data_IF_599210537818
#
_entry.id   IF_599210537818
#
_cell.length_a   1.000
_cell.length_b   1.000
_cell.length_c   1.000
_cell.angle_alpha   90.00
_cell.angle_beta   90.00
_cell.angle_gamma   90.00
#
_symmetry.space_group_name_H-M   'P 1'
#
loop_
_entity.id
_entity.type
_entity.pdbx_description
1 polymer ?
#
# COMPACT_ATOMS: atom_id res chain seq x y z
N UNK A 1 13.75 21.59 -77.75
CA UNK A 1 12.75 21.17 -76.78
C UNK A 1 13.42 20.37 -76.10
N UNK A 2 13.91 21.18 -74.80
CA UNK A 2 14.44 20.37 -73.27
C UNK A 2 13.58 21.12 -72.36
N UNK A 3 12.79 20.20 -71.83
CA UNK A 3 12.72 20.76 -69.94
C UNK A 3 12.73 19.86 -69.25
N UNK A 4 13.66 20.41 -68.41
CA UNK A 4 14.27 19.91 -67.13
C UNK A 4 13.83 20.14 -65.70
N UNK A 5 12.64 18.79 -65.69
CA UNK A 5 12.13 18.95 -64.22
C UNK A 5 12.86 18.46 -63.17
N UNK A 6 13.49 19.55 -61.98
CA UNK A 6 14.25 19.97 -60.96
C UNK A 6 13.17 19.32 -59.48
N UNK A 7 12.98 17.83 -59.02
CA UNK A 7 12.49 17.47 -58.29
C UNK A 7 13.36 18.40 -56.68
N UNK A 8 12.35 19.12 -56.12
CA UNK A 8 12.74 19.82 -54.59
C UNK A 8 12.03 18.35 -53.48
N UNK A 9 13.35 17.59 -53.20
CA UNK A 9 12.98 17.05 -51.78
C UNK A 9 13.34 17.69 -50.79
N UNK A 10 11.79 17.93 -50.38
CA UNK A 10 12.04 18.72 -48.67
C UNK A 10 11.98 17.53 -47.53
N UNK A 11 13.35 17.51 -47.64
CA UNK A 11 14.10 16.38 -45.98
C UNK A 11 12.97 17.17 -44.85
N UNK A 12 12.21 16.31 -44.30
CA UNK A 12 11.84 16.80 -43.31
C UNK A 12 12.99 16.43 -42.24
N UNK A 13 13.55 17.30 -41.54
CA UNK A 13 14.30 17.77 -40.54
C UNK A 13 13.42 16.68 -38.92
N UNK A 14 13.78 15.76 -38.57
CA UNK A 14 13.63 15.03 -37.75
C UNK A 14 14.43 15.97 -36.04
N UNK A 15 13.12 16.79 -35.30
CA UNK A 15 13.84 17.32 -34.38
C UNK A 15 12.93 16.77 -33.58
N UNK A 16 13.87 15.64 -33.04
CA UNK A 16 13.23 15.29 -31.64
C UNK A 16 14.03 16.33 -30.08
N UNK A 17 12.97 16.36 -29.05
CA UNK A 17 13.29 17.12 -28.21
C UNK A 17 12.40 18.37 -28.09
N UNK A 18 10.87 18.51 -27.43
CA UNK A 18 11.12 18.24 -25.82
C UNK A 18 9.68 17.69 -25.67
N UNK A 19 10.14 16.49 -24.93
CA UNK A 19 8.94 16.19 -24.65
C UNK A 19 8.25 17.11 -23.65
N UNK A 20 7.47 18.17 -23.43
CA UNK A 20 6.67 19.18 -22.76
C UNK A 20 6.55 17.86 -21.40
N UNK A 21 7.14 17.77 -20.49
CA UNK A 21 6.45 17.89 -19.02
C UNK A 21 5.41 18.47 -18.76
N UNK A 22 4.42 17.91 -19.68
CA UNK A 22 2.93 18.33 -18.27
C UNK A 22 3.13 18.03 -17.19
N UNK A 23 2.96 19.17 -16.29
CA UNK A 23 3.01 19.18 -14.88
C UNK A 23 1.61 18.02 -14.74
N UNK A 24 1.92 17.23 -14.71
CA UNK A 24 1.20 15.77 -13.30
C UNK A 24 1.00 16.38 -12.46
N UNK A 25 -0.60 16.40 -12.00
CA UNK A 25 -0.41 17.44 -10.47
C UNK A 25 -0.06 16.33 -9.71
N UNK A 26 0.56 16.37 -9.06
CA UNK A 26 1.82 16.24 -8.24
C UNK A 26 0.34 15.00 -7.08
N UNK A 27 0.89 14.45 -6.54
CA UNK A 27 -0.03 14.14 -5.92
C UNK A 27 0.54 14.41 -4.43
N UNK A 28 -0.46 15.67 -3.87
CA UNK A 28 -0.76 16.50 -2.69
C UNK A 28 -0.21 15.43 -1.50
N UNK A 29 1.03 15.01 -1.19
CA UNK A 29 1.29 14.05 0.32
C UNK A 29 1.02 15.02 1.48
N UNK A 30 1.17 16.22 1.74
CA UNK A 30 1.11 16.73 2.84
C UNK A 30 -0.54 16.63 3.26
N UNK A 31 -1.34 16.91 2.36
CA UNK A 31 -2.71 16.70 1.96
C UNK A 31 -3.36 15.68 2.28
N UNK A 32 -2.79 14.75 1.92
CA UNK A 32 -3.18 13.36 2.45
C UNK A 32 -2.63 12.99 3.60
N UNK A 33 -1.58 12.99 3.90
CA UNK A 33 -1.06 12.64 5.35
C UNK A 33 -2.21 13.45 6.64
N UNK A 34 -2.40 14.79 6.12
CA UNK A 34 -3.68 15.48 6.85
C UNK A 34 -5.07 14.94 6.88
N UNK A 35 -5.31 14.25 6.09
CA UNK A 35 -6.67 13.88 5.70
C UNK A 35 -6.56 12.42 6.56
N UNK A 36 -5.52 11.97 6.87
CA UNK A 36 -4.95 10.64 7.69
C UNK A 36 -5.23 10.99 9.23
N UNK A 37 -4.57 11.91 9.36
CA UNK A 37 -4.38 12.41 11.08
C UNK A 37 -6.24 12.80 11.36
N UNK A 38 -7.36 13.04 10.76
CA UNK A 38 -8.37 13.14 10.75
C UNK A 38 -9.41 11.85 10.77
N UNK A 39 -8.76 10.95 10.35
CA UNK A 39 -9.48 9.51 10.23
C UNK A 39 -8.61 9.06 12.09
N UNK A 40 -7.45 8.84 11.53
CA UNK A 40 -6.78 8.40 12.46
C UNK A 40 -5.61 9.45 13.63
N UNK A 41 -6.07 10.13 14.61
CA UNK A 41 -4.95 10.76 14.82
C UNK A 41 -3.70 10.73 15.23
N UNK A 42 -3.37 9.16 15.74
CA UNK A 42 -2.50 8.82 15.92
C UNK A 42 -1.61 7.84 14.96
N UNK A 43 -1.47 8.21 13.72
CA UNK A 43 -1.06 7.69 12.24
C UNK A 43 0.62 7.95 12.58
N UNK A 44 0.50 9.37 13.07
CA UNK A 44 2.02 9.85 13.35
C UNK A 44 3.11 8.62 14.16
N UNK A 45 2.43 7.97 15.03
CA UNK A 45 3.56 6.85 16.23
C UNK A 45 3.79 5.97 15.29
N UNK A 46 3.01 5.48 14.20
CA UNK A 46 3.34 4.89 12.84
C UNK A 46 4.24 4.80 11.63
N UNK A 47 3.88 6.13 10.84
CA UNK A 47 4.57 6.28 9.45
C UNK A 47 5.24 7.89 10.09
N UNK A 48 6.25 7.72 9.48
CA UNK A 48 7.63 8.55 9.43
C UNK A 48 7.12 9.02 8.25
N UNK A 49 7.02 9.03 7.09
CA UNK A 49 6.74 10.04 5.65
C UNK A 49 5.23 9.61 4.79
N UNK A 50 5.40 10.42 3.88
CA UNK A 50 4.61 9.48 2.15
C UNK A 50 5.50 10.34 1.18
N UNK A 51 6.17 9.74 0.15
CA UNK A 51 7.28 10.29 -0.93
C UNK A 51 6.66 9.00 -2.07
N UNK A 52 6.94 9.68 -2.91
CA UNK A 52 6.61 9.02 -4.28
C UNK A 52 8.27 7.68 -4.70
N UNK A 53 8.23 6.96 -5.08
CA UNK A 53 9.29 5.98 -5.62
C UNK A 53 10.46 6.74 -6.20
N UNK A 54 11.51 6.60 -6.14
CA UNK A 54 12.93 6.68 -6.49
C UNK A 54 12.65 6.87 -7.99
N UNK A 55 12.84 7.49 -8.84
CA UNK A 55 13.38 7.95 -10.41
C UNK A 55 14.16 6.94 -11.03
N UNK A 56 13.13 6.00 -11.85
CA UNK A 56 13.44 4.37 -12.47
C UNK A 56 12.88 3.17 -11.74
N UNK A 57 12.67 3.07 -10.94
CA UNK A 57 11.72 1.91 -9.71
C UNK A 57 10.47 2.21 -10.36
N UNK A 58 9.84 1.60 -11.32
CA UNK A 58 8.80 1.44 -11.94
C UNK A 58 8.18 -0.39 -11.54
N UNK A 59 6.94 -0.05 -10.56
CA UNK A 59 6.80 -1.57 -9.72
C UNK A 59 5.16 -2.09 -9.85
N UNK A 60 4.37 -1.05 -11.03
CA UNK A 60 3.02 -1.06 -10.94
C UNK A 60 2.14 -1.47 -9.80
N UNK A 61 2.95 -0.29 -8.37
CA UNK A 61 2.21 -0.41 -7.38
C UNK A 61 1.04 0.92 -6.96
N UNK A 62 0.01 0.55 -6.13
CA UNK A 62 0.01 2.05 -5.52
C UNK A 62 0.76 2.89 -4.57
N UNK A 63 0.50 1.80 -3.60
CA UNK A 63 1.71 2.16 -1.92
C UNK A 63 2.47 0.73 -1.86
N UNK A 64 3.72 0.94 -0.87
CA UNK A 64 4.46 0.39 0.09
C UNK A 64 5.10 0.76 0.96
N UNK A 65 4.59 -0.02 2.47
CA UNK A 65 5.36 0.58 3.18
C UNK A 65 6.92 -0.20 3.52
N UNK A 66 7.83 0.85 3.83
CA UNK A 66 9.29 0.37 3.65
C UNK A 66 9.61 1.18 4.88
N UNK A 67 10.98 0.76 5.39
CA UNK A 67 11.70 1.49 6.16
C UNK A 67 12.34 2.82 6.13
N UNK A 68 12.70 3.77 6.73
CA UNK A 68 12.75 5.08 6.63
C UNK A 68 13.90 5.28 5.73
N UNK A 69 13.66 6.29 5.08
CA UNK A 69 14.36 6.23 3.42
C UNK A 69 14.93 5.10 2.75
N UNK A 70 14.69 4.14 2.63
CA UNK A 70 14.37 3.03 1.42
C UNK A 70 13.74 2.91 -0.08
N UNK A 71 14.53 2.98 -1.28
CA UNK A 71 13.92 3.70 -2.18
C UNK A 71 12.85 2.59 -2.99
N UNK A 72 13.37 1.36 -2.57
CA UNK A 72 12.83 0.15 -3.70
C UNK A 72 12.03 -0.59 -2.67
N UNK A 73 10.79 -1.00 -2.73
CA UNK A 73 10.10 -1.91 -1.52
C UNK A 73 10.51 -3.32 -1.66
N UNK A 74 10.90 -3.57 -3.59
CA UNK A 74 11.81 -4.77 -3.40
C UNK A 74 12.79 -5.26 -3.28
N UNK A 75 13.71 -4.54 -2.69
CA UNK A 75 14.51 -3.96 -2.17
C UNK A 75 15.09 -4.90 -0.78
N UNK A 76 15.86 -6.14 -0.91
CA UNK A 76 16.64 -6.66 0.40
C UNK A 76 16.09 -6.02 1.65
N UNK A 77 17.00 -4.68 1.57
CA UNK A 77 17.43 -3.69 1.92
C UNK A 77 16.12 -2.37 2.25
N UNK A 78 14.64 -3.07 2.52
CA UNK A 78 13.43 -2.19 1.87
C UNK A 78 12.44 -2.46 3.28
N UNK A 79 12.61 -3.65 3.63
CA UNK A 79 11.91 -4.31 4.33
C UNK A 79 11.68 -3.48 5.38
N UNK A 80 10.38 -2.97 5.87
CA UNK A 80 9.70 -1.91 6.99
C UNK A 80 10.12 -2.73 8.34
N UNK A 81 10.65 -1.51 9.32
CA UNK A 81 10.56 -2.01 10.75
C UNK A 81 9.35 -2.63 11.68
N UNK A 82 9.93 -3.77 12.35
CA UNK A 82 8.47 -3.90 13.36
C UNK A 82 9.66 -3.79 15.14
N UNK A 83 8.17 -4.21 15.76
CA UNK A 83 8.50 -3.84 17.47
C UNK A 83 7.60 -2.59 17.71
N UNK A 84 8.02 -2.25 18.92
CA UNK A 84 6.79 -1.32 19.80
C UNK A 84 7.68 -0.33 18.82
N UNK A 85 6.89 0.59 18.75
CA UNK A 85 7.36 1.95 18.17
C UNK A 85 8.01 2.20 17.10
N UNK A 86 8.21 1.23 16.14
CA UNK A 86 8.66 0.94 14.64
C UNK A 86 7.51 2.18 14.03
N UNK A 87 8.52 2.42 13.00
CA UNK A 87 7.70 3.95 12.54
C UNK A 87 8.64 3.62 10.99
N UNK A 88 7.26 3.99 9.83
CA UNK A 88 7.72 3.37 8.33
C UNK A 88 7.40 4.04 7.17
N UNK A 89 8.30 4.46 6.09
CA UNK A 89 7.78 5.49 4.81
C UNK A 89 6.71 4.99 4.31
N UNK A 90 6.13 5.34 3.59
CA UNK A 90 4.97 4.91 2.98
C UNK A 90 5.64 5.52 1.61
N UNK A 91 5.56 4.72 0.52
CA UNK A 91 6.22 4.92 -1.11
C UNK A 91 5.12 4.89 -2.30
N UNK A 92 4.88 5.42 -3.25
CA UNK A 92 3.93 4.94 -4.10
C UNK A 92 4.35 5.45 -5.54
N UNK A 93 3.81 4.66 -6.29
CA UNK A 93 4.22 5.37 -7.89
C UNK A 93 3.23 6.47 -8.12
N UNK A 94 3.17 7.67 -8.99
CA UNK A 94 2.54 8.12 -9.03
C UNK A 94 1.71 8.13 -10.19
N UNK A 95 1.93 7.45 -11.31
CA UNK A 95 1.38 7.23 -12.14
C UNK A 95 0.25 5.88 -11.84
N UNK A 96 0.33 4.99 -11.07
CA UNK A 96 -0.19 4.19 -11.01
C UNK A 96 -1.86 4.80 -9.84
N UNK A 97 -1.06 5.87 -8.94
CA UNK A 97 -2.15 6.31 -7.30
C UNK A 97 -2.81 7.20 -8.48
N UNK A 98 -2.55 7.75 -9.77
CA UNK A 98 -3.15 8.95 -10.42
C UNK A 98 -4.15 8.18 -11.07
N UNK A 99 -3.98 7.09 -11.61
CA UNK A 99 -5.00 6.44 -12.80
C UNK A 99 -5.92 6.16 -12.40
N UNK A 100 -7.15 6.87 -13.30
CA UNK A 100 -8.37 6.45 -13.19
C UNK A 100 -9.33 6.57 -11.49
N UNK A 101 -8.35 6.14 -10.39
CA UNK A 101 -8.74 6.77 -8.87
C UNK A 101 -9.20 8.00 -8.63
N UNK A 102 -10.18 7.70 -7.79
CA UNK A 102 -10.85 8.95 -6.84
C UNK A 102 -9.20 9.41 -5.91
N UNK A 103 -9.50 11.01 -5.51
CA UNK A 103 -9.24 11.00 -4.56
C UNK A 103 -9.10 10.39 -2.94
N UNK A 104 -10.42 9.92 -3.09
CA UNK A 104 -10.71 9.36 -2.05
C UNK A 104 -10.23 7.72 -2.04
N UNK A 105 -9.76 7.05 -3.23
CA UNK A 105 -9.25 5.98 -3.09
C UNK A 105 -7.82 6.22 -2.65
N UNK A 106 -7.22 7.07 -2.76
CA UNK A 106 -5.90 7.42 -2.37
C UNK A 106 -5.74 7.06 -0.51
N UNK A 107 -6.81 8.17 -0.05
CA UNK A 107 -7.22 7.68 1.80
C UNK A 107 -7.46 6.01 1.86
N UNK A 108 -7.75 5.53 0.85
CA UNK A 108 -8.41 4.04 1.30
C UNK A 108 -6.80 3.65 1.14
N UNK A 109 -5.77 3.52 0.09
CA UNK A 109 -4.66 2.62 0.01
C UNK A 109 -3.68 3.45 1.33
N UNK A 110 -3.60 4.66 1.59
CA UNK A 110 -3.26 5.15 2.72
C UNK A 110 -3.08 5.10 3.93
N UNK A 111 -4.38 4.74 4.20
CA UNK A 111 -4.89 3.79 5.70
C UNK A 111 -4.89 2.04 5.58
N UNK A 112 -4.66 1.65 4.56
CA UNK A 112 -3.74 0.44 4.01
C UNK A 112 -2.67 -0.19 4.84
N UNK A 113 -1.91 1.01 4.41
CA UNK A 113 -0.57 0.71 4.81
C UNK A 113 -0.51 1.71 5.96
N UNK A 114 -1.11 1.94 6.32
CA UNK A 114 -1.06 2.38 7.80
C UNK A 114 -1.67 0.99 9.19
N UNK A 115 -2.83 0.71 8.49
CA UNK A 115 -3.01 -0.68 9.45
C UNK A 115 -1.82 -1.45 9.51
N UNK A 116 -1.46 -1.92 7.70
CA UNK A 116 0.56 -2.38 8.32
C UNK A 116 1.26 -2.02 9.54
N UNK A 117 1.88 -0.48 9.03
CA UNK A 117 2.63 0.28 9.75
C UNK A 117 2.23 -0.29 11.33
N UNK A 118 0.79 -0.36 11.90
CA UNK A 118 0.31 -0.18 13.14
C UNK A 118 0.65 -1.61 13.59
N UNK A 119 0.26 -2.53 12.93
CA UNK A 119 0.34 -4.06 13.02
C UNK A 119 1.94 -4.53 13.26
N UNK A 120 2.78 -3.89 12.37
CA UNK A 120 4.25 -4.38 12.81
C UNK A 120 4.88 -3.44 14.15
N UNK A 121 3.96 -2.68 14.48
CA UNK A 121 4.24 -1.67 15.91
C UNK A 121 3.73 -2.68 16.89
N UNK A 122 3.32 -3.78 16.80
CA UNK A 122 2.25 -4.40 17.69
C UNK A 122 0.92 -3.71 18.69
N UNK A 123 0.58 -2.29 17.42
CA UNK A 123 -0.68 -1.69 17.65
C UNK A 123 -2.17 -2.20 17.39
N UNK A 124 -1.98 -3.12 16.70
CA UNK A 124 -3.29 -4.25 16.64
C UNK A 124 -3.41 -5.44 16.99
N UNK A 125 -4.62 -5.44 17.24
CA UNK A 125 -5.26 -7.15 17.72
C UNK A 125 -4.56 -8.06 17.26
N UNK A 126 -4.21 -7.98 15.74
CA UNK A 126 -3.95 -9.59 14.95
C UNK A 126 -2.74 -9.69 15.03
N UNK A 127 -2.76 -10.90 15.68
CA UNK A 127 -1.34 -11.67 16.02
C UNK A 127 -0.90 -11.71 15.16
N UNK A 128 0.72 -12.00 15.40
CA UNK A 128 1.64 -12.05 14.10
C UNK A 128 1.66 -13.38 13.78
N UNK A 129 1.69 -13.43 12.37
CA UNK A 129 1.17 -14.91 12.24
C UNK A 129 2.83 -15.47 12.23
N UNK A 130 3.72 -15.17 12.67
CA UNK A 130 5.29 -15.56 12.92
C UNK A 130 5.56 -16.97 12.82
N UNK A 131 6.17 -17.73 11.77
CA UNK A 131 6.35 -19.47 11.61
C UNK A 131 5.65 -19.75 10.79
N UNK A 132 4.43 -19.83 10.46
CA UNK A 132 3.59 -19.97 9.41
C UNK A 132 4.23 -20.29 8.30
N UNK A 133 5.05 -18.85 8.05
CA UNK A 133 5.71 -18.93 6.90
C UNK A 133 5.50 -17.58 5.99
N UNK A 134 6.08 -17.16 4.74
CA UNK A 134 6.03 -16.22 4.41
C UNK A 134 4.94 -15.43 3.39
N UNK A 135 4.08 -16.57 3.07
CA UNK A 135 2.80 -16.91 2.30
C UNK A 135 2.00 -16.79 3.07
N UNK A 136 2.06 -17.00 4.19
CA UNK A 136 0.48 -17.22 5.15
C UNK A 136 0.72 -16.00 5.69
N UNK A 137 1.77 -15.45 6.27
CA UNK A 137 1.70 -14.42 6.76
C UNK A 137 1.42 -13.07 5.74
N UNK A 138 1.85 -12.39 4.48
CA UNK A 138 1.21 -12.28 3.82
C UNK A 138 -0.31 -12.02 3.73
N UNK A 139 -0.67 -13.26 2.71
CA UNK A 139 -2.16 -13.31 3.06
C UNK A 139 -3.02 -12.79 3.83
N UNK A 140 -2.53 -13.17 5.47
CA UNK A 140 -3.25 -13.14 6.27
C UNK A 140 -3.30 -11.51 6.80
N UNK A 141 -2.43 -10.90 6.96
CA UNK A 141 -1.84 -9.54 7.16
C UNK A 141 -2.74 -8.65 5.92
N UNK A 142 -2.69 -8.92 4.85
CA UNK A 142 -3.27 -8.06 3.52
C UNK A 142 -4.66 -8.52 3.81
N UNK A 143 -5.52 -9.64 4.07
CA UNK A 143 -6.66 -9.96 4.01
C UNK A 143 -7.41 -8.90 5.41
N UNK A 144 -6.61 -8.73 6.51
CA UNK A 144 -6.64 -8.07 7.56
C UNK A 144 -6.54 -5.94 7.25
N UNK A 145 -6.05 -6.14 6.80
CA UNK A 145 -5.66 -4.64 6.25
C UNK A 145 -7.14 -4.31 5.39
N UNK A 146 -7.21 -5.07 3.82
CA UNK A 146 -8.61 -4.60 3.24
C UNK A 146 -9.25 -5.06 3.98
N UNK A 147 -9.92 -5.87 4.65
CA UNK A 147 -10.60 -5.81 5.27
C UNK A 147 -11.54 -5.09 6.32
N UNK A 148 -10.29 -4.10 7.13
CA UNK A 148 -10.23 -2.86 7.95
C UNK A 148 -10.82 -1.85 6.78
N UNK A 149 -9.95 -1.82 5.84
CA UNK A 149 -10.47 -0.73 4.93
C UNK A 149 -12.31 -0.72 4.55
N UNK A 150 -12.61 -2.23 3.93
CA UNK A 150 -14.12 -2.43 3.91
C UNK A 150 -15.02 -1.79 4.94
N UNK A 151 -14.54 -2.01 6.43
CA UNK A 151 -14.86 -1.64 7.61
C UNK A 151 -15.14 -0.09 7.39
N UNK A 152 -14.11 0.47 7.20
CA UNK A 152 -14.07 1.90 7.48
C UNK A 152 -14.50 2.49 6.25
N UNK A 153 -15.08 2.05 5.04
CA UNK A 153 -15.70 2.68 3.69
C UNK A 153 -17.33 2.81 4.25
N UNK A 154 -17.61 1.58 4.78
CA UNK A 154 -18.64 0.84 5.47
C UNK A 154 -19.53 2.36 5.90
N UNK A 155 -18.67 2.48 7.17
CA UNK A 155 -18.09 3.10 7.94
C UNK A 155 -18.81 5.33 7.71
N UNK A 156 -18.49 5.20 6.52
CA UNK A 156 -18.41 6.38 5.43
C UNK A 156 -17.35 7.09 5.57
N UNK A 157 -16.10 6.69 5.99
CA UNK A 157 -14.65 7.32 6.36
C UNK A 157 -13.68 7.87 5.05
N UNK A 158 -14.90 7.55 3.98
CA UNK A 158 -13.59 7.70 2.71
C UNK A 158 -14.96 8.43 2.24
N UNK A 159 -15.20 9.15 2.05
CA UNK A 159 -16.56 10.31 1.50
C UNK A 159 -15.87 10.71 0.13
N UNK A 160 -16.67 10.48 -0.86
CA UNK A 160 -16.30 10.47 -1.92
C UNK A 160 -15.76 8.96 -3.33
N UNK A 161 -15.71 7.93 -2.32
CA UNK A 161 -15.05 6.61 -2.22
C UNK A 161 -16.45 6.11 -3.60
N UNK A 162 -15.95 5.63 -4.80
CA UNK A 162 -16.74 5.19 -6.10
C UNK A 162 -16.85 3.52 -5.80
N UNK A 163 -18.18 3.16 -6.15
CA UNK A 163 -18.77 1.89 -6.32
C UNK A 163 -17.74 0.99 -6.82
N UNK A 164 -17.37 1.18 -7.82
CA UNK A 164 -16.03 0.36 -8.18
C UNK A 164 -14.73 0.56 -7.90
N UNK A 165 -14.71 1.14 -7.19
CA UNK A 165 -12.97 1.54 -5.93
C UNK A 165 -13.66 0.73 -4.97
N UNK A 166 -14.85 0.87 -4.36
CA UNK A 166 -15.02 0.28 -3.13
C UNK A 166 -15.23 -1.51 -3.63
N UNK A 167 -15.61 -2.51 -4.56
CA UNK A 167 -15.75 -3.32 -5.15
C UNK A 167 -14.23 -3.93 -5.14
N UNK A 168 -13.24 -3.38 -5.48
CA UNK A 168 -12.13 -3.34 -6.06
C UNK A 168 -11.20 -3.66 -4.57
N UNK A 169 -11.78 -2.47 -3.29
CA UNK A 169 -11.16 -3.09 -2.62
C UNK A 169 -11.98 -4.64 -1.75
N UNK A 170 -12.89 -4.81 -1.98
CA UNK A 170 -13.82 -6.42 -1.28
C UNK A 170 -13.12 -7.24 -2.53
N UNK A 171 -12.84 -7.22 -3.79
CA UNK A 171 -12.21 -8.33 -4.25
C UNK A 171 -10.77 -8.79 -3.84
N UNK A 172 -9.87 -7.28 -3.80
CA UNK A 172 -8.41 -7.94 -2.74
C UNK A 172 -8.22 -8.48 -1.80
N UNK A 173 -10.06 -8.31 -0.38
CA UNK A 173 -10.24 -8.93 0.73
C UNK A 173 -10.40 -10.66 0.54
N UNK A 174 -11.24 -10.38 -0.85
CA UNK A 174 -11.54 -11.77 -1.35
C UNK A 174 -10.49 -12.31 -1.22
N UNK A 175 -9.79 -12.59 -2.48
CA UNK A 175 -8.86 -12.97 -2.96
C UNK A 175 -7.77 -13.72 -1.94
N UNK A 176 -7.26 -12.06 -1.05
CA UNK A 176 -6.49 -12.73 0.26
C UNK A 176 -7.07 -14.24 1.16
N UNK A 177 -8.19 -13.82 1.48
CA UNK A 177 -8.92 -14.66 2.76
C UNK A 177 -9.15 -16.08 1.97
N UNK A 178 -9.25 -15.89 0.63
CA UNK A 178 -9.42 -17.34 -0.02
C UNK A 178 -8.13 -18.39 -0.44
N UNK A 179 -6.95 -17.38 -0.54
CA UNK A 179 -5.39 -17.60 -0.92
C UNK A 179 -5.07 -18.18 1.10
N UNK A 180 -5.55 -17.49 1.44
CA UNK A 180 -5.29 -17.80 2.90
C UNK A 180 -5.60 -19.37 3.23
N UNK A 181 -6.98 -19.36 3.31
CA UNK A 181 -7.66 -20.58 3.36
C UNK A 181 -6.97 -21.83 2.69
N UNK A 182 -6.56 -21.62 1.68
CA UNK A 182 -6.16 -22.52 0.53
C UNK A 182 -5.26 -23.15 1.32
N UNK A 183 -4.19 -22.45 1.64
CA UNK A 183 -3.13 -22.56 2.05
C UNK A 183 -3.13 -23.53 3.54
N UNK A 184 -4.28 -22.97 4.59
CA UNK A 184 -4.36 -23.39 6.16
C UNK A 184 -5.15 -24.50 6.25
N UNK A 185 -6.24 -24.41 5.22
CA UNK A 185 -7.13 -25.63 5.78
C UNK A 185 -7.28 -26.87 6.19
N UNK A 186 -6.31 -27.27 5.19
CA UNK A 186 -5.99 -28.66 5.64
C UNK A 186 -4.92 -28.90 6.21
N UNK A 187 -4.05 -28.16 6.02
CA UNK A 187 -2.68 -28.10 6.95
C UNK A 187 -2.58 -28.00 8.61
N UNK A 188 -3.39 -26.61 8.55
CA UNK A 188 -3.70 -26.53 10.17
C UNK A 188 -5.30 -25.92 10.24
N UNK A 189 -5.97 -26.20 10.79
CA UNK A 189 -7.40 -26.35 10.71
C UNK A 189 -7.90 -25.33 11.85
N UNK A 190 -6.87 -25.46 12.67
CA UNK A 190 -7.55 -25.29 13.93
C UNK A 190 -6.83 -23.49 13.89
N UNK A 191 -5.46 -23.49 13.67
CA UNK A 191 -4.61 -22.09 13.32
C UNK A 191 -5.67 -21.44 12.40
N UNK A 192 -6.20 -21.91 11.27
CA UNK A 192 -7.10 -20.98 10.38
C UNK A 192 -8.35 -20.81 10.88
N UNK A 193 -9.20 -21.34 11.69
CA UNK A 193 -10.15 -21.13 12.17
C UNK A 193 -10.17 -20.14 12.89
N UNK A 194 -8.96 -19.53 14.43
CA UNK A 194 -8.83 -18.36 14.57
C UNK A 194 -8.47 -17.47 14.23
N UNK A 195 -7.55 -17.46 12.73
CA UNK A 195 -8.18 -16.10 11.96
C UNK A 195 -8.77 -16.09 11.13
N UNK A 196 -9.34 -16.88 10.69
CA UNK A 196 -11.06 -16.51 9.97
C UNK A 196 -11.77 -15.78 10.57
N UNK A 197 -11.92 -16.27 11.85
CA UNK A 197 -13.13 -15.44 12.77
C UNK A 197 -12.14 -14.31 13.68
N UNK A 198 -10.86 -14.01 13.52
CA UNK A 198 -10.62 -12.64 13.36
C UNK A 198 -10.87 -11.63 12.03
N UNK A 199 -10.37 -12.25 11.09
CA UNK A 199 -10.84 -11.85 9.37
C UNK A 199 -12.20 -11.43 9.22
N UNK A 200 -13.19 -12.40 9.69
CA UNK A 200 -15.09 -11.73 10.40
C UNK A 200 -15.10 -10.57 10.73
N UNK A 201 -14.35 -10.13 11.54
CA UNK A 201 -14.62 -9.07 12.84
C UNK A 201 -13.20 -7.63 12.73
N UNK A 202 -13.50 -6.68 11.23
CA UNK A 202 -12.11 -6.02 11.01
C UNK A 202 -12.40 -5.12 11.90
N UNK A 203 -13.06 -4.90 12.07
CA UNK A 203 -14.18 -3.43 13.05
C UNK A 203 -12.92 -3.98 14.33
N UNK A 204 -12.57 -4.85 14.49
CA UNK A 204 -12.16 -5.06 16.09
C UNK A 204 -10.74 -5.00 16.47
N UNK A 205 -9.92 -5.00 14.76
CA UNK A 205 -8.35 -5.01 14.61
C UNK A 205 -8.01 -3.91 15.15
N UNK A 206 -9.05 -3.12 14.87
CA UNK A 206 -7.88 -1.63 16.27
C UNK A 206 -8.11 -1.42 17.18
N UNK A 207 -9.08 -1.50 17.67
CA UNK A 207 -9.71 -1.16 19.17
C UNK A 207 -8.76 -1.63 20.05
N UNK A 208 -7.96 -2.49 20.19
CA UNK A 208 -7.22 -3.47 21.17
C UNK A 208 -6.21 -3.62 21.37
N UNK A 209 -5.20 -2.66 20.73
CA UNK A 209 -3.67 -2.70 20.59
C UNK A 209 -3.36 -2.08 21.83
N UNK A 210 -1.75 -2.58 22.89
CA UNK A 210 -1.50 -2.03 23.85
C UNK A 210 -0.59 -0.68 23.25
N UNK A 211 0.09 0.49 24.19
CA UNK A 211 0.78 1.16 23.95
C UNK A 211 2.00 1.10 23.35
N UNK A 212 2.30 1.70 22.32
CA UNK A 212 3.38 1.72 21.47
C UNK A 212 4.95 2.15 22.22
N UNK A 213 4.98 2.41 23.50
CA UNK A 213 6.10 3.11 24.08
C UNK A 213 6.32 2.48 24.85
N UNK A 214 6.50 0.79 25.05
CA UNK A 214 7.47 0.22 25.97
C UNK A 214 8.44 -0.47 24.88
N UNK A 215 9.65 -0.54 25.25
CA UNK A 215 11.19 0.06 24.94
C UNK A 215 11.40 -1.11 24.42
N UNK A 216 12.65 -1.76 23.69
CA UNK A 216 14.23 -1.36 23.22
C UNK A 216 14.63 -1.57 22.29
N UNK A 217 14.13 -2.06 21.16
CA UNK A 217 15.04 -2.74 19.55
C UNK A 217 13.95 -3.00 18.61
N UNK A 218 13.89 -1.82 17.33
CA UNK A 218 13.06 -2.06 16.28
C UNK A 218 14.04 -3.29 15.43
N UNK A 219 13.43 -3.56 14.51
CA UNK A 219 14.22 -4.62 13.34
C UNK A 219 13.88 -4.92 12.45
N UNK A 220 13.67 -5.12 11.52
CA UNK A 220 13.43 -5.51 9.83
C UNK A 220 12.14 -6.57 9.97
N UNK A 221 10.76 -6.53 9.42
CA UNK A 221 10.04 -7.11 9.82
C UNK A 221 9.83 -8.64 9.39
N UNK A 222 11.10 -9.24 8.81
CA UNK A 222 11.23 -10.71 8.78
C UNK A 222 10.15 -10.70 7.46
N UNK A 223 9.56 -9.91 6.80
CA UNK A 223 8.82 -9.62 5.26
C UNK A 223 10.36 -9.75 4.72
N UNK A 224 10.25 -11.08 3.94
CA UNK A 224 11.30 -10.92 2.83
C UNK A 224 10.88 -9.74 1.41
N UNK A 225 9.80 -8.98 1.44
CA UNK A 225 9.39 -7.90 0.47
C UNK A 225 8.48 -7.50 1.59
N UNK A 226 8.36 -5.86 1.43
CA UNK A 226 6.91 -5.21 1.61
C UNK A 226 6.27 -5.26 0.84
N UNK A 227 4.89 -5.60 1.75
CA UNK A 227 3.51 -5.24 0.84
C UNK A 227 3.36 -4.24 -0.07
N UNK A 228 2.99 -4.77 -0.99
CA UNK A 228 2.48 -3.56 -2.24
C UNK A 228 1.48 -3.76 -2.65
N UNK A 229 0.48 -3.20 -2.57
CA UNK A 229 -0.21 -3.13 -2.97
C UNK A 229 -0.07 -2.83 -4.82
N UNK A 230 -0.52 -4.10 -5.74
CA UNK A 230 -0.59 -3.50 -6.89
C UNK A 230 -2.00 -3.18 -7.81
#
# INVERSE_FOLDING_TARGET
MVLVAAGVSIGVAAHALAADGADQPGLDAPALLHALARIHPDYRLYISGLRPLAPGVSRRLYMALVRPGADDPAGRDSAPYAGPGARNDIVYDGEAILAGHSPAFRYLLLDHEYFHARHLAGGTLLPLASGAGAEIERHYSEAAAWGFNVAEARAGRYPGLRPDEFREALDRQGEHFASLKALMKEKDPGRWSGMADLLRQPELLIKTGGSPLAADRWHPSGWGRSPAIP
#
